data_IF_551163880915
#
_entry.id   IF_551163880915
#
_cell.length_a   1.000
_cell.length_b   1.000
_cell.length_c   1.000
_cell.angle_alpha   90.00
_cell.angle_beta   90.00
_cell.angle_gamma   90.00
#
_symmetry.space_group_name_H-M   'P 1'
#
loop_
_entity.id
_entity.type
_entity.pdbx_description
1 polymer ?
#
# COMPACT_ATOMS: atom_id res chain seq x y z
N UNK A 1 23.57 -11.11 -14.59
CA UNK A 1 22.96 -9.42 -15.18
C UNK A 1 22.62 -9.25 -13.91
N UNK A 2 22.61 -8.08 -13.40
CA UNK A 2 21.64 -7.46 -12.11
C UNK A 2 21.46 -5.93 -13.13
N UNK A 3 20.18 -5.79 -13.01
CA UNK A 3 19.31 -5.20 -13.67
C UNK A 3 19.82 -3.48 -13.17
N UNK A 4 19.97 -2.86 -14.35
CA UNK A 4 20.04 -1.32 -13.96
C UNK A 4 19.12 -0.76 -13.65
N UNK A 5 19.60 -0.70 -12.47
CA UNK A 5 19.16 -0.07 -10.97
C UNK A 5 19.34 1.42 -10.81
N UNK A 6 21.28 1.37 -10.74
CA UNK A 6 21.53 2.50 -10.35
C UNK A 6 22.03 3.65 -11.23
N UNK A 7 21.02 3.84 -12.07
CA UNK A 7 21.31 5.08 -13.30
C UNK A 7 20.14 6.46 -12.29
N UNK A 8 19.62 6.15 -12.02
CA UNK A 8 18.76 7.61 -11.43
C UNK A 8 18.49 7.60 -10.00
N UNK A 9 19.35 8.31 -8.79
CA UNK A 9 18.26 8.89 -7.75
C UNK A 9 17.26 8.65 -7.47
N UNK A 10 16.60 7.53 -7.16
CA UNK A 10 15.35 7.10 -6.70
C UNK A 10 15.62 5.39 -6.59
N UNK A 11 16.18 4.88 -5.52
CA UNK A 11 16.71 3.47 -5.08
C UNK A 11 15.37 3.32 -4.35
N UNK A 12 14.50 2.50 -4.45
CA UNK A 12 13.25 1.91 -3.26
C UNK A 12 13.75 0.62 -3.21
N UNK A 13 15.27 0.77 -2.08
CA UNK A 13 15.97 -0.27 -1.54
C UNK A 13 15.55 -2.25 -2.25
N UNK A 14 16.62 -2.50 -2.51
CA UNK A 14 15.60 -4.32 -2.56
C UNK A 14 15.14 -4.74 -1.50
N UNK A 15 14.17 -5.54 -2.28
CA UNK A 15 12.72 -5.96 -1.31
C UNK A 15 12.61 -7.46 -1.51
N UNK A 16 13.30 -8.44 -2.31
CA UNK A 16 12.94 -9.41 -2.35
C UNK A 16 11.40 -10.06 -2.59
N UNK A 17 10.83 -9.02 -3.32
CA UNK A 17 9.52 -9.48 -3.73
C UNK A 17 8.68 -9.25 -2.38
N UNK A 18 9.21 -8.77 -1.43
CA UNK A 18 8.72 -9.00 -0.06
C UNK A 18 7.88 -7.71 0.07
N UNK A 19 6.72 -7.37 0.13
CA UNK A 19 5.64 -6.14 0.10
C UNK A 19 6.32 -4.86 1.79
N UNK A 20 6.40 -5.66 2.56
CA UNK A 20 6.77 -4.83 3.81
C UNK A 20 7.53 -4.48 4.03
N UNK A 21 9.05 -5.00 3.12
CA UNK A 21 10.19 -4.34 2.51
C UNK A 21 10.00 -3.43 1.71
N UNK A 22 9.24 -3.03 0.75
CA UNK A 22 9.13 -1.54 -0.07
C UNK A 22 8.44 -1.17 1.01
N UNK A 23 7.10 -0.78 1.67
CA UNK A 23 6.68 -0.18 2.77
C UNK A 23 7.94 0.50 3.68
N UNK A 24 8.77 -0.33 4.12
CA UNK A 24 10.08 0.19 4.87
C UNK A 24 10.66 1.13 4.00
N UNK A 25 10.85 0.85 2.93
CA UNK A 25 11.70 1.40 2.27
C UNK A 25 11.45 3.18 1.40
N UNK A 26 10.14 2.62 0.82
CA UNK A 26 9.33 4.55 0.81
C UNK A 26 9.29 5.22 2.15
N UNK A 27 8.73 4.54 3.11
CA UNK A 27 8.46 5.42 4.36
C UNK A 27 9.85 6.14 4.84
N UNK A 28 11.45 4.86 4.78
CA UNK A 28 12.62 5.86 5.06
C UNK A 28 13.03 6.27 4.35
N UNK A 29 12.63 6.62 3.06
CA UNK A 29 12.87 7.34 2.25
C UNK A 29 12.04 8.87 2.63
N UNK A 30 10.74 8.95 2.64
CA UNK A 30 10.46 9.89 3.45
C UNK A 30 11.14 10.64 4.53
N UNK A 31 11.30 9.72 5.67
CA UNK A 31 12.12 10.24 6.49
C UNK A 31 13.31 11.34 6.27
N UNK A 32 14.37 10.18 5.70
CA UNK A 32 15.40 10.64 5.08
C UNK A 32 15.41 12.18 4.29
N UNK A 33 14.94 12.43 3.31
CA UNK A 33 14.35 13.20 2.16
C UNK A 33 13.74 14.56 2.74
N UNK A 34 12.56 14.10 3.30
CA UNK A 34 11.92 15.40 3.86
C UNK A 34 11.56 15.68 5.72
N UNK A 35 12.34 14.76 6.34
CA UNK A 35 12.20 14.41 8.00
C UNK A 35 10.68 14.43 8.16
N UNK A 36 9.51 14.13 7.40
CA UNK A 36 8.51 13.19 7.53
C UNK A 36 8.25 11.81 8.51
N UNK A 37 8.51 12.00 9.90
CA UNK A 37 8.26 11.24 10.71
C UNK A 37 6.97 10.77 11.34
N UNK A 38 6.37 9.81 10.67
CA UNK A 38 4.92 9.11 10.78
C UNK A 38 5.12 7.93 11.39
N UNK A 39 3.74 6.72 11.49
CA UNK A 39 3.64 5.61 11.61
C UNK A 39 4.54 4.92 11.30
N UNK A 40 5.19 3.66 11.70
CA UNK A 40 5.96 2.76 11.54
C UNK A 40 5.91 2.07 10.16
N UNK A 41 6.63 1.55 9.74
CA UNK A 41 6.15 0.41 8.26
C UNK A 41 5.48 -0.59 8.92
N UNK A 42 5.36 -1.19 10.00
CA UNK A 42 4.56 -2.36 10.47
C UNK A 42 3.15 -1.81 10.40
N UNK A 43 2.67 -0.32 11.39
CA UNK A 43 1.57 0.31 11.20
C UNK A 43 0.79 0.59 10.06
N UNK A 44 1.69 0.74 9.04
CA UNK A 44 1.10 1.22 7.38
C UNK A 44 0.49 -0.04 6.79
N UNK A 45 1.60 -1.14 7.03
CA UNK A 45 1.16 -2.18 6.22
C UNK A 45 0.32 -2.88 7.02
N UNK A 46 0.22 -3.03 8.54
CA UNK A 46 -0.83 -3.52 9.15
C UNK A 46 -2.59 -2.95 8.78
N UNK A 47 -1.87 -1.65 8.35
CA UNK A 47 -3.36 -0.81 8.23
C UNK A 47 -3.43 -1.21 6.62
N UNK A 48 -3.15 -1.63 5.90
CA UNK A 48 -2.82 -1.68 4.38
C UNK A 48 -3.89 -3.29 4.09
N UNK A 49 -3.12 -4.47 5.30
CA UNK A 49 -3.79 -5.69 5.68
C UNK A 49 -5.21 -5.32 5.49
N UNK A 50 -5.55 -4.35 7.35
CA UNK A 50 -7.01 -4.58 7.40
C UNK A 50 -7.86 -3.84 6.41
N UNK A 51 -7.55 -2.82 5.80
CA UNK A 51 -8.46 -2.64 4.37
C UNK A 51 -8.57 -3.58 3.22
N UNK A 52 -7.42 -4.26 2.96
CA UNK A 52 -7.92 -5.01 1.66
C UNK A 52 -8.88 -6.31 2.70
N UNK A 53 -8.73 -6.83 3.81
CA UNK A 53 -9.33 -7.58 4.00
C UNK A 53 -11.13 -7.23 4.17
N UNK A 54 -11.03 -5.88 4.44
CA UNK A 54 -12.36 -5.04 4.39
C UNK A 54 -13.17 -4.82 3.50
N UNK A 55 -11.87 -4.89 2.15
CA UNK A 55 -12.31 -4.28 0.52
C UNK A 55 -13.10 -5.86 0.30
N UNK A 56 -12.15 -6.81 0.34
CA UNK A 56 -12.69 -8.09 -0.01
C UNK A 56 -14.17 -8.44 0.37
N UNK A 57 -14.39 -8.68 1.87
CA UNK A 57 -15.27 -8.57 2.17
C UNK A 57 -16.64 -7.75 1.96
N UNK A 58 -16.48 -6.37 1.66
CA UNK A 58 -17.52 -5.88 0.76
C UNK A 58 -17.63 -5.63 -0.46
N UNK A 59 -16.97 -5.99 -1.32
CA UNK A 59 -16.79 -6.38 -2.78
C UNK A 59 -17.35 -8.07 -3.15
N UNK A 60 -17.11 -8.96 -2.29
CA UNK A 60 -17.88 -10.12 -2.25
C UNK A 60 -19.62 -10.30 -2.12
N UNK A 61 -19.99 -9.03 -1.38
CA UNK A 61 -21.05 -8.76 -1.23
C UNK A 61 -22.00 -8.13 -2.26
N UNK A 62 -20.81 -7.17 -3.01
CA UNK A 62 -21.41 -6.68 -4.45
C UNK A 62 -21.15 -7.52 -5.21
N UNK A 63 -21.81 -8.74 -4.86
CA UNK A 63 -20.61 -9.88 -6.90
C UNK A 63 -19.29 -9.96 -7.12
N UNK A 64 -18.44 -9.06 -6.91
CA UNK A 64 -17.16 -8.91 -7.30
C UNK A 64 -16.73 -10.30 -6.96
N UNK A 65 -16.23 -11.27 -8.03
CA UNK A 65 -15.08 -12.27 -7.96
C UNK A 65 -13.82 -11.59 -7.82
N UNK A 66 -12.89 -12.35 -7.24
CA UNK A 66 -11.65 -12.53 -6.43
C UNK A 66 -11.00 -11.94 -7.41
N UNK A 67 -10.95 -12.06 -9.17
CA UNK A 67 -10.25 -11.70 -10.22
C UNK A 67 -10.95 -10.58 -10.50
N UNK A 68 -11.87 -10.19 -10.12
CA UNK A 68 -12.32 -8.49 -10.50
C UNK A 68 -11.77 -7.43 -9.10
N UNK A 69 -11.54 -7.85 -8.40
CA UNK A 69 -10.82 -7.24 -7.08
C UNK A 69 -9.48 -7.43 -7.35
N UNK A 70 -8.61 -8.68 -7.75
CA UNK A 70 -7.00 -8.29 -8.01
C UNK A 70 -7.05 -7.60 -9.40
N UNK A 71 -7.55 -7.60 -10.03
CA UNK A 71 -7.63 -6.43 -11.23
C UNK A 71 -8.73 -5.03 -11.21
N UNK A 72 -8.87 -4.52 -9.78
CA UNK A 72 -9.93 -3.24 -9.88
C UNK A 72 -8.62 -2.40 -10.25
N UNK A 73 -9.42 -1.59 -11.19
CA UNK A 73 -8.61 -0.26 -11.91
C UNK A 73 -8.01 0.37 -10.52
N UNK A 74 -6.83 1.29 -10.75
CA UNK A 74 -6.51 1.79 -9.36
C UNK A 74 -7.14 2.68 -9.04
N UNK A 75 -7.74 3.64 -9.80
CA UNK A 75 -8.83 5.14 -9.33
C UNK A 75 -9.89 4.00 -8.71
N UNK A 76 -10.52 3.45 -9.10
CA UNK A 76 -11.38 2.31 -8.01
C UNK A 76 -11.08 2.08 -6.89
N UNK A 77 -9.94 1.67 -6.87
CA UNK A 77 -9.38 1.20 -5.54
C UNK A 77 -9.00 2.75 -4.55
N UNK A 78 -7.97 3.00 -4.87
CA UNK A 78 -7.86 4.38 -4.63
C UNK A 78 -9.50 5.36 -3.80
N UNK A 79 -10.49 5.38 -5.04
CA UNK A 79 -11.60 5.79 -4.24
C UNK A 79 -12.02 4.78 -3.13
N UNK A 80 -12.22 3.63 -2.54
CA UNK A 80 -12.85 2.51 -1.62
C UNK A 80 -11.79 3.49 -0.69
N UNK A 81 -10.18 2.70 -1.01
CA UNK A 81 -9.26 2.91 0.40
C UNK A 81 -9.75 4.60 0.68
N UNK A 82 -9.84 5.55 0.38
CA UNK A 82 -9.99 6.83 0.68
C UNK A 82 -11.42 6.65 1.24
N UNK A 83 -13.10 6.19 0.78
CA UNK A 83 -13.52 5.97 1.69
C UNK A 83 -13.74 4.88 3.06
N UNK A 84 -12.95 3.99 2.92
CA UNK A 84 -12.34 3.10 3.91
C UNK A 84 -11.40 4.26 5.42
N UNK A 85 -10.60 5.12 4.72
CA UNK A 85 -9.95 5.99 6.07
C UNK A 85 -11.07 7.00 6.38
N UNK A 86 -12.24 7.46 6.03
CA UNK A 86 -13.29 8.18 6.68
C UNK A 86 -14.07 7.68 7.42
N UNK A 87 -14.59 6.14 7.64
CA UNK A 87 -15.03 5.59 8.25
C UNK A 87 -14.41 5.25 9.51
N UNK A 88 -12.56 4.78 9.32
CA UNK A 88 -11.66 4.58 10.17
C UNK A 88 -11.37 5.54 11.02
N UNK A 89 -11.46 7.17 10.66
CA UNK A 89 -12.10 8.09 11.39
C UNK A 89 -13.01 8.25 12.33
N UNK A 90 -14.21 7.90 12.07
CA UNK A 90 -15.18 7.97 12.36
C UNK A 90 -15.91 6.75 13.74
N UNK A 91 -14.80 5.85 13.17
CA UNK A 91 -14.93 4.86 14.48
C UNK A 91 -14.10 4.59 16.24
#
# INVERSE_FOLDING_TARGET
MRAISDINGFDIKFHENEPIKVVRAVRNWFVEAVGLIKESPTAIWDSFCEFNADLLTKKEKENFSQDDIDFMPIPELLMCMRAWLIKKEEA
#
